data_IF_331250512767
#
_entry.id   IF_331250512767
#
_cell.length_a   1.000
_cell.length_b   1.000
_cell.length_c   1.000
_cell.angle_alpha   90.00
_cell.angle_beta   90.00
_cell.angle_gamma   90.00
#
_symmetry.space_group_name_H-M   'P 1'
#
loop_
_entity.id
_entity.type
_entity.pdbx_description
1 polymer ?
#
# COMPACT_ATOMS: atom_id res chain seq x y z
N UNK A 1 59.32 -28.93 -5.41
CA UNK A 1 58.47 -27.77 -5.17
C UNK A 1 57.00 -27.56 -6.47
N UNK A 2 56.80 -28.71 -6.81
CA UNK A 2 55.28 -29.01 -7.45
C UNK A 2 54.46 -29.19 -6.52
N UNK A 3 54.69 -30.43 -5.37
CA UNK A 3 54.09 -30.92 -4.80
C UNK A 3 52.95 -29.74 -3.79
N UNK A 4 54.10 -28.77 -3.24
CA UNK A 4 53.46 -27.77 -2.37
C UNK A 4 52.53 -26.79 -3.35
N UNK A 5 52.64 -26.62 -4.80
CA UNK A 5 52.25 -25.99 -5.43
C UNK A 5 50.29 -26.42 -5.61
N UNK A 6 50.63 -28.02 -5.87
CA UNK A 6 49.24 -29.19 -6.11
C UNK A 6 48.63 -28.99 -4.59
N UNK A 7 49.53 -29.09 -3.03
CA UNK A 7 48.65 -28.69 -2.27
C UNK A 7 47.77 -27.73 -1.62
N UNK A 8 48.58 -26.45 -2.24
CA UNK A 8 47.86 -24.91 -1.88
C UNK A 8 46.57 -25.46 -3.38
N UNK A 9 46.69 -25.70 -4.26
CA UNK A 9 45.81 -25.30 -5.51
C UNK A 9 44.34 -26.70 -4.65
N UNK A 10 44.70 -27.41 -4.47
CA UNK A 10 43.77 -28.46 -3.92
C UNK A 10 43.00 -27.53 -2.73
N UNK A 11 43.58 -26.59 -1.59
CA UNK A 11 43.17 -26.11 -0.53
C UNK A 11 42.63 -24.82 -0.71
N UNK A 12 43.01 -24.11 -1.98
CA UNK A 12 42.07 -22.82 -2.45
C UNK A 12 41.04 -23.61 -3.33
N UNK A 13 40.90 -24.77 -3.95
CA UNK A 13 39.66 -25.33 -4.76
C UNK A 13 38.31 -25.62 -3.65
N UNK A 14 38.91 -26.03 -2.66
CA UNK A 14 38.24 -26.89 -1.55
C UNK A 14 37.66 -25.34 -0.40
N UNK A 15 38.35 -24.26 -0.31
CA UNK A 15 37.46 -22.92 0.43
C UNK A 15 36.69 -22.51 -0.81
N UNK A 16 36.81 -22.41 -2.00
CA UNK A 16 35.54 -21.99 -2.52
C UNK A 16 34.19 -22.61 -2.80
N UNK A 17 34.29 -24.12 -2.85
CA UNK A 17 33.17 -24.89 -3.15
C UNK A 17 32.39 -24.50 -1.90
N UNK A 18 32.79 -24.52 -0.30
CA UNK A 18 32.00 -24.10 1.01
C UNK A 18 31.56 -22.49 0.85
N UNK A 19 32.49 -21.83 0.38
CA UNK A 19 31.76 -20.48 0.29
C UNK A 19 31.06 -20.06 -0.72
N UNK A 20 30.47 -20.61 -1.37
CA UNK A 20 29.22 -20.50 -2.47
C UNK A 20 28.27 -21.25 -1.04
N UNK A 21 28.36 -21.92 -0.46
CA UNK A 21 27.25 -22.47 0.56
C UNK A 21 27.42 -21.60 1.98
N UNK A 22 28.19 -20.94 2.01
CA UNK A 22 27.88 -20.06 3.12
C UNK A 22 26.48 -18.67 3.31
N UNK A 23 26.17 -18.90 1.34
CA UNK A 23 24.93 -18.00 1.76
C UNK A 23 23.56 -18.82 1.83
N UNK A 24 23.14 -18.65 3.95
CA UNK A 24 21.93 -19.53 4.27
C UNK A 24 20.64 -18.64 3.21
N UNK A 25 20.84 -17.45 2.65
CA UNK A 25 19.36 -17.04 2.04
C UNK A 25 18.98 -17.84 0.83
N UNK A 26 18.07 -19.01 0.95
CA UNK A 26 17.48 -19.47 0.18
C UNK A 26 16.66 -18.53 -1.33
N UNK A 27 17.55 -18.86 -2.64
CA UNK A 27 17.29 -18.30 -3.78
C UNK A 27 15.57 -17.97 -3.38
N UNK A 28 14.88 -16.73 -3.36
CA UNK A 28 13.37 -16.26 -3.30
C UNK A 28 12.51 -15.91 -4.55
N UNK A 29 12.18 -16.75 -5.09
CA UNK A 29 11.49 -16.34 -5.83
C UNK A 29 10.09 -15.49 -5.89
N UNK A 30 10.63 -14.56 -6.53
CA UNK A 30 10.15 -13.47 -6.38
C UNK A 30 8.59 -13.37 -7.22
N UNK A 31 8.24 -14.19 -8.03
CA UNK A 31 7.13 -14.11 -9.12
C UNK A 31 5.92 -14.82 -8.21
N UNK A 32 6.92 -16.12 -7.71
CA UNK A 32 5.56 -16.92 -5.90
C UNK A 32 5.33 -16.01 -4.88
N UNK A 33 6.25 -15.05 -4.17
CA UNK A 33 5.51 -13.93 -3.80
C UNK A 33 5.21 -12.86 -3.74
N UNK A 34 5.47 -12.26 -5.28
CA UNK A 34 4.28 -11.48 -5.64
C UNK A 34 2.64 -11.92 -5.60
N UNK A 35 2.46 -13.57 -6.31
CA UNK A 35 1.30 -14.14 -6.43
C UNK A 35 0.69 -14.24 -4.91
N UNK A 36 1.37 -14.27 -3.41
CA UNK A 36 0.75 -14.53 -2.56
C UNK A 36 0.58 -12.99 -2.02
N UNK A 37 1.04 -11.99 -2.42
CA UNK A 37 0.88 -10.68 -2.03
C UNK A 37 -0.89 -9.99 -2.92
N UNK A 38 -0.92 -10.95 -4.18
CA UNK A 38 -1.61 -10.70 -4.58
C UNK A 38 -2.98 -10.35 -3.83
N UNK A 39 -2.72 -12.48 -3.72
CA UNK A 39 -3.86 -13.07 -3.03
C UNK A 39 -3.81 -12.64 -1.69
N UNK A 40 -3.12 -12.07 -0.98
CA UNK A 40 -3.46 -11.29 0.31
C UNK A 40 -3.95 -10.14 0.23
N UNK A 41 -3.71 -8.87 -0.38
CA UNK A 41 -4.54 -7.75 -0.87
C UNK A 41 -5.41 -7.99 -1.57
N UNK A 42 -6.39 -9.20 -2.27
CA UNK A 42 -7.42 -9.37 -3.00
C UNK A 42 -8.39 -9.63 -1.92
N UNK A 43 -7.60 -10.43 -0.29
CA UNK A 43 -8.52 -10.88 0.93
C UNK A 43 -8.68 -9.45 1.43
N UNK A 44 -7.93 -8.82 1.82
CA UNK A 44 -7.40 -7.39 2.83
C UNK A 44 -8.51 -6.25 1.94
N UNK A 45 -8.50 -6.00 0.48
CA UNK A 45 -9.66 -5.32 0.08
C UNK A 45 -11.17 -5.49 0.62
N UNK A 46 -11.33 -6.96 0.34
CA UNK A 46 -12.97 -7.37 0.42
C UNK A 46 -13.09 -7.14 2.05
N UNK A 47 -12.13 -7.66 3.05
CA UNK A 47 -12.14 -7.45 4.47
C UNK A 47 -12.42 -6.39 4.63
N UNK A 48 -11.65 -4.91 4.20
CA UNK A 48 -11.65 -3.70 4.49
C UNK A 48 -13.31 -3.23 4.12
N UNK A 49 -13.76 -3.48 2.78
CA UNK A 49 -15.35 -3.20 2.43
C UNK A 49 -16.33 -3.98 2.90
N UNK A 50 -16.34 -5.20 3.86
CA UNK A 50 -16.85 -5.67 4.48
C UNK A 50 -17.98 -6.97 3.48
N UNK A 51 -17.31 -7.21 2.10
CA UNK A 51 -17.69 -8.08 1.10
C UNK A 51 -16.83 -9.58 1.81
N UNK A 52 -17.66 -10.45 1.01
CA UNK A 52 -17.00 -11.78 0.92
C UNK A 52 -16.82 -12.34 -0.76
N UNK A 53 -16.95 -11.29 -1.11
CA UNK A 53 -17.05 -11.75 -3.17
C UNK A 53 -17.09 -10.07 -3.53
N UNK A 54 -16.50 -10.16 -4.58
CA UNK A 54 -16.66 -8.88 -5.26
C UNK A 54 -18.16 -8.91 -6.22
N UNK A 55 -18.48 -7.19 -6.28
CA UNK A 55 -20.35 -7.28 -6.42
C UNK A 55 -19.92 -7.60 -8.06
N UNK A 56 -21.18 -7.94 -8.54
CA UNK A 56 -21.16 -8.27 -9.94
C UNK A 56 -21.38 -7.17 -10.61
N UNK A 57 -21.73 -6.07 -10.34
CA UNK A 57 -21.83 -5.10 -11.67
C UNK A 57 -20.40 -3.75 -11.48
N UNK A 58 -19.93 -3.96 -12.60
CA UNK A 58 -18.63 -2.91 -12.92
C UNK A 58 -19.02 -1.29 -12.94
N UNK A 59 -19.87 -0.99 -12.30
CA UNK A 59 -20.35 0.58 -12.57
C UNK A 59 -21.07 0.87 -14.32
N UNK A 60 -20.90 1.94 -14.13
CA UNK A 60 -21.02 2.67 -15.60
C UNK A 60 -19.71 2.87 -15.65
N UNK A 61 -19.49 3.13 -17.26
CA UNK A 61 -18.33 2.75 -18.12
C UNK A 61 -17.76 4.88 -17.83
N UNK A 62 -18.64 5.51 -17.55
CA UNK A 62 -18.26 6.86 -17.29
C UNK A 62 -18.39 7.29 -15.69
N UNK A 63 -17.61 8.17 -15.40
CA UNK A 63 -17.84 8.42 -13.64
C UNK A 63 -18.40 9.79 -13.29
N UNK A 64 -19.35 10.20 -13.10
CA UNK A 64 -20.03 11.71 -13.00
C UNK A 64 -18.88 12.78 -12.29
N UNK A 65 -18.58 13.41 -12.77
CA UNK A 65 -17.58 14.71 -12.48
C UNK A 65 -17.65 15.29 -10.76
N UNK A 66 -18.96 15.02 -10.75
CA UNK A 66 -18.77 15.50 -8.92
C UNK A 66 -18.36 14.26 -8.05
N UNK A 67 -18.37 13.59 -8.23
CA UNK A 67 -17.36 12.03 -7.58
C UNK A 67 -15.97 11.73 -8.19
N UNK A 68 -15.66 12.47 -9.18
CA UNK A 68 -14.10 12.53 -9.86
C UNK A 68 -13.44 14.07 -8.83
N UNK A 69 -14.58 14.79 -8.54
CA UNK A 69 -14.30 15.92 -7.60
C UNK A 69 -13.77 15.60 -6.52
N UNK A 70 -14.65 14.62 -5.83
CA UNK A 70 -14.48 13.84 -4.79
C UNK A 70 -13.55 13.54 -4.42
N UNK A 71 -13.59 12.34 -5.19
CA UNK A 71 -12.17 11.20 -5.37
C UNK A 71 -10.78 12.34 -5.06
N UNK A 72 -10.43 13.30 -5.94
CA UNK A 72 -9.59 14.27 -6.10
C UNK A 72 -9.11 15.18 -4.60
N UNK A 73 -10.25 15.51 -4.55
CA UNK A 73 -10.55 16.12 -2.93
C UNK A 73 -9.60 15.45 -1.76
N UNK A 74 -10.54 14.37 -1.72
CA UNK A 74 -9.76 12.90 -0.87
C UNK A 74 -8.77 12.47 -0.74
N UNK A 75 -8.01 12.61 -1.89
CA UNK A 75 -6.53 11.83 -2.21
C UNK A 75 -5.68 12.98 -2.16
N UNK A 76 -6.02 14.41 -2.09
CA UNK A 76 -4.79 15.33 -1.23
C UNK A 76 -5.50 15.62 -0.12
N UNK A 77 -6.32 15.33 0.41
CA UNK A 77 -6.59 16.28 1.95
C UNK A 77 -5.72 14.13 2.68
N UNK A 78 -5.82 12.97 1.58
CA UNK A 78 -5.53 12.22 2.25
C UNK A 78 -3.51 11.80 2.56
N UNK A 79 -2.82 12.96 1.51
CA UNK A 79 -1.61 13.05 1.11
C UNK A 79 -1.14 14.21 2.51
N UNK A 80 -2.05 15.16 2.66
CA UNK A 80 -1.99 16.36 3.64
C UNK A 80 -1.62 15.72 5.23
N UNK A 81 -2.47 14.80 5.56
CA UNK A 81 -2.67 13.94 6.56
C UNK A 81 -1.81 13.25 6.82
N UNK A 82 -1.29 12.55 5.58
CA UNK A 82 0.35 11.41 5.58
C UNK A 82 1.08 12.23 6.16
N UNK A 83 1.39 13.71 5.40
CA UNK A 83 2.45 14.31 6.09
C UNK A 83 2.73 14.75 7.39
N UNK A 84 1.45 14.88 8.10
CA UNK A 84 0.59 15.14 9.33
C UNK A 84 1.56 13.92 10.28
N UNK A 85 0.98 12.67 9.84
CA UNK A 85 1.16 11.71 10.80
C UNK A 85 2.78 11.36 10.68
N UNK A 86 3.35 11.59 9.41
CA UNK A 86 4.90 11.45 9.71
C UNK A 86 5.70 11.83 10.54
N UNK A 87 5.02 13.10 10.90
CA UNK A 87 5.59 14.12 11.91
C UNK A 87 5.05 14.17 13.22
N UNK A 88 4.02 12.96 13.52
CA UNK A 88 3.38 12.61 15.08
C UNK A 88 3.50 11.83 14.89
N UNK A 89 4.51 10.68 15.44
CA UNK A 89 4.35 8.91 16.24
C UNK A 89 3.45 8.85 17.00
N UNK A 90 2.38 8.77 15.79
CA UNK A 90 1.27 8.04 16.99
C UNK A 90 0.43 7.03 16.09
N UNK A 91 0.54 5.78 16.67
CA UNK A 91 -0.65 4.25 16.21
C UNK A 91 -1.64 4.51 17.13
N UNK A 92 -2.78 5.30 16.54
CA UNK A 92 -4.62 4.75 16.67
C UNK A 92 -4.54 3.66 16.25
N UNK A 93 -4.50 2.29 16.61
CA UNK A 93 -5.03 1.70 16.33
C UNK A 93 -6.18 1.09 17.08
N UNK A 94 -7.25 1.61 16.26
CA UNK A 94 -8.83 1.44 16.69
C UNK A 94 -9.43 0.41 15.35
N UNK A 95 -9.81 -0.27 16.20
CA UNK A 95 -10.76 -1.43 15.32
C UNK A 95 -11.69 -0.74 14.38
N UNK A 96 -12.03 0.57 14.42
CA UNK A 96 -13.05 1.63 13.60
C UNK A 96 -12.01 1.57 12.83
N UNK A 97 -10.96 2.12 12.64
CA UNK A 97 -10.01 1.81 11.48
C UNK A 97 -9.47 1.32 10.72
N UNK A 98 -9.81 0.10 10.60
CA UNK A 98 -9.59 -0.72 9.98
C UNK A 98 -10.32 -1.17 8.87
N UNK A 99 -12.20 -0.96 9.01
CA UNK A 99 -12.61 -0.95 7.85
C UNK A 99 -12.56 0.21 7.02
N UNK A 100 -13.20 0.68 5.91
CA UNK A 100 -13.32 1.65 4.82
C UNK A 100 -14.60 2.56 5.55
N UNK A 101 -13.88 3.70 5.37
CA UNK A 101 -14.92 4.75 5.54
C UNK A 101 -15.29 5.62 4.54
N UNK A 102 -17.40 5.50 4.58
CA UNK A 102 -17.81 6.19 3.12
C UNK A 102 -17.41 8.10 3.20
N UNK A 103 -17.24 8.52 2.13
CA UNK A 103 -16.91 9.65 2.29
C UNK A 103 -18.06 10.56 1.30
N UNK A 104 -18.61 11.83 1.93
CA UNK A 104 -19.54 12.82 2.05
C UNK A 104 -18.70 13.80 2.07
N UNK A 105 -18.84 15.05 0.94
CA UNK A 105 -18.62 16.63 0.59
C UNK A 105 -19.78 17.39 1.06
N UNK A 106 -19.79 17.84 1.71
CA UNK A 106 -21.01 19.11 1.77
C UNK A 106 -20.13 20.31 1.58
N UNK A 107 -20.84 21.04 0.54
CA UNK A 107 -20.68 23.05 0.26
C UNK A 107 -21.46 23.74 1.38
N UNK A 108 -20.04 24.46 1.83
CA UNK A 108 -20.66 25.35 2.30
C UNK A 108 -21.98 26.44 1.34
N UNK A 109 -23.45 27.27 2.40
CA UNK A 109 -23.97 28.12 1.63
C UNK A 109 -23.28 29.12 2.71
N UNK A 110 -23.05 30.29 1.34
CA UNK A 110 -22.94 31.45 1.74
C UNK A 110 -24.32 32.18 2.04
N UNK A 111 -24.37 32.91 3.05
CA UNK A 111 -25.47 33.40 3.95
C UNK A 111 -26.34 34.58 2.89
N UNK A 112 -27.47 34.58 2.37
CA UNK A 112 -27.76 35.66 1.80
C UNK A 112 -27.32 36.62 2.57
N UNK A 113 -27.24 37.90 2.22
CA UNK A 113 -27.01 39.34 3.06
C UNK A 113 -28.45 39.55 3.82
N UNK A 114 -28.24 39.57 5.22
CA UNK A 114 -29.14 39.98 6.46
C UNK A 114 -29.17 41.39 5.67
N UNK A 115 -30.48 42.03 5.53
CA UNK A 115 -31.03 42.99 5.70
C UNK A 115 -30.78 44.04 4.50
N UNK A 116 -31.59 43.99 3.01
CA UNK A 116 -32.20 44.74 2.20
C UNK A 116 -33.45 45.38 2.59
N UNK A 117 -33.85 45.88 3.78
CA UNK A 117 -35.08 46.55 4.38
C UNK A 117 -34.36 47.84 5.10
N UNK A 118 -34.17 48.73 4.62
CA UNK A 118 -34.49 49.92 5.00
C UNK A 118 -34.55 50.99 3.67
N UNK A 119 -35.78 50.82 3.24
CA UNK A 119 -36.21 52.14 2.04
C UNK A 119 -37.30 52.28 2.44
#
# INVERSE_FOLDING_TARGET
MYLGKAVLLVLLLNCVTPSLSLSTCATVDMDHVKRKRVEAIRGQILSKLRLTSPPKSLGPNNVPYQIQALYNSTRELLEELGRDRQQRCGQDNTETEYYAKEIYKFNMVYGLPENSEYN
#
